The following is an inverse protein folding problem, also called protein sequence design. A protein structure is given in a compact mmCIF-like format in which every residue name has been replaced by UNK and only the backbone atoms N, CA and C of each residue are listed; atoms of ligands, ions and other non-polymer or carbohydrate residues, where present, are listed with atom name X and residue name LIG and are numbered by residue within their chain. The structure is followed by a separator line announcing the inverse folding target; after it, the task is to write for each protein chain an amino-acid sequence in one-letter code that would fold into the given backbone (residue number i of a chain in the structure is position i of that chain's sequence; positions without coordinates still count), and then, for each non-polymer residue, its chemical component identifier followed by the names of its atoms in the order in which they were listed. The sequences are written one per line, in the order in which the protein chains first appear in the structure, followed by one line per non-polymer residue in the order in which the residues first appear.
data_IF_326924472679
#
_entry.id   IF_326924472679
#
_cell.length_a   1.000
_cell.length_b   1.000
_cell.length_c   1.000
_cell.angle_alpha   90.00
_cell.angle_beta   90.00
_cell.angle_gamma   90.00
#
_symmetry.space_group_name_H-M   'P 1'
#
loop_
_entity.id
_entity.type
_entity.pdbx_description
1 polymer ?
#
# COMPACT_ATOMS: atom_id res chain seq x y z
N UNK A 1 -9.73 49.72 17.03
CA UNK A 1 -10.12 48.83 15.57
C UNK A 1 -9.28 48.10 14.89
N UNK A 2 -8.38 46.92 15.73
CA UNK A 2 -7.10 46.43 15.00
C UNK A 2 -6.63 44.88 15.43
N UNK A 3 -8.16 44.25 16.33
CA UNK A 3 -7.67 42.76 16.47
C UNK A 3 -8.52 41.74 15.66
N UNK A 4 -9.40 42.04 14.91
CA UNK A 4 -10.14 41.09 13.94
C UNK A 4 -9.83 40.97 12.79
N UNK A 5 -8.55 41.31 12.08
CA UNK A 5 -7.82 40.73 11.05
C UNK A 5 -7.17 39.48 11.46
N UNK A 6 -6.19 39.60 12.30
CA UNK A 6 -5.91 38.31 12.31
C UNK A 6 -6.13 37.04 12.76
N UNK A 7 -7.67 37.17 13.46
CA UNK A 7 -8.72 35.95 13.29
C UNK A 7 -9.14 35.08 11.92
N UNK A 8 -9.08 36.19 10.85
CA UNK A 8 -10.10 36.10 9.58
C UNK A 8 -8.88 35.27 8.50
N UNK A 9 -7.74 35.60 8.88
CA UNK A 9 -6.73 34.81 7.93
C UNK A 9 -6.11 33.54 8.31
N UNK A 10 -6.25 33.13 9.93
CA UNK A 10 -6.05 31.92 10.54
C UNK A 10 -6.94 30.51 9.61
N UNK A 11 -8.19 31.14 9.57
CA UNK A 11 -9.54 30.65 9.06
C UNK A 11 -9.56 30.13 7.58
N UNK A 12 -8.72 31.08 7.15
CA UNK A 12 -8.54 30.84 5.40
C UNK A 12 -7.56 29.68 5.57
N UNK A 13 -6.32 29.52 6.38
CA UNK A 13 -5.30 28.53 6.19
C UNK A 13 -6.09 27.08 6.57
N UNK A 14 -7.04 27.19 7.44
CA UNK A 14 -7.82 25.86 7.50
C UNK A 14 -8.26 25.27 6.40
N UNK A 15 -8.69 26.12 5.66
CA UNK A 15 -9.72 25.84 4.49
C UNK A 15 -9.06 25.51 3.34
N UNK A 16 -7.51 25.42 3.29
CA UNK A 16 -6.66 25.21 1.94
C UNK A 16 -5.71 24.07 2.47
N UNK A 17 -6.46 23.71 3.42
CA UNK A 17 -5.68 22.24 3.98
C UNK A 17 -6.48 21.27 2.42
N UNK A 18 -5.45 20.82 1.91
CA UNK A 18 -5.98 19.87 0.54
C UNK A 18 -6.48 18.64 1.22
N UNK A 19 -7.80 19.10 0.86
CA UNK A 19 -8.49 17.58 1.25
C UNK A 19 -8.40 16.82 0.13
N UNK A 20 -6.87 16.49 -0.04
CA UNK A 20 -6.52 15.25 -0.74
C UNK A 20 -6.59 13.83 -0.01
N UNK A 21 -7.54 13.35 -0.57
CA UNK A 21 -7.62 11.89 -0.37
C UNK A 21 -6.81 11.72 1.07
N UNK A 22 -7.51 11.02 1.89
CA UNK A 22 -7.06 10.58 3.00
C UNK A 22 -7.50 8.78 2.77
N UNK A 23 -7.00 8.29 1.48
CA UNK A 23 -7.88 7.17 1.40
C UNK A 23 -7.10 6.27 1.85
N UNK A 24 -5.16 6.33 1.56
CA UNK A 24 -4.35 5.45 1.99
C UNK A 24 -3.18 6.76 3.16
N UNK A 25 -3.14 5.26 4.21
CA UNK A 25 -2.28 5.87 5.12
C UNK A 25 -1.72 4.54 5.68
N UNK A 26 -0.09 4.94 5.28
CA UNK A 26 0.84 3.31 6.26
C UNK A 26 1.11 3.80 7.87
N UNK A 27 1.16 2.80 8.05
CA UNK A 27 1.40 2.92 10.21
C UNK A 27 2.45 2.77 10.44
N UNK A 28 2.87 1.28 9.57
CA UNK A 28 4.16 0.43 9.91
C UNK A 28 4.48 -0.04 8.70
N UNK A 29 6.33 -0.25 8.39
CA UNK A 29 7.04 -1.38 7.75
C UNK A 29 8.08 -2.40 8.52
N UNK A 30 7.77 -3.76 8.31
CA UNK A 30 8.72 -4.50 8.82
C UNK A 30 9.03 -5.22 8.10
N UNK A 31 10.90 -5.55 8.30
CA UNK A 31 11.37 -6.96 7.28
C UNK A 31 11.78 -8.00 8.52
N UNK A 32 11.72 -8.98 8.01
CA UNK A 32 11.97 -9.91 9.09
C UNK A 32 13.19 -11.20 8.24
N UNK A 33 14.01 -11.70 8.73
CA UNK A 33 14.91 -12.61 8.54
C UNK A 33 14.22 -13.79 8.66
N UNK A 34 14.17 -14.76 7.76
CA UNK A 34 13.70 -16.13 7.79
C UNK A 34 14.89 -16.95 7.93
N UNK A 35 15.63 -16.83 6.72
CA UNK A 35 17.10 -17.11 6.96
C UNK A 35 18.15 -16.65 6.04
N UNK A 36 19.22 -16.64 5.95
CA UNK A 36 20.44 -16.30 4.99
C UNK A 36 19.79 -15.59 3.35
N UNK A 37 18.98 -16.25 2.55
CA UNK A 37 18.13 -16.51 1.47
C UNK A 37 16.78 -15.89 1.80
N UNK A 38 15.81 -15.76 2.87
CA UNK A 38 14.83 -15.69 2.53
C UNK A 38 14.76 -14.69 4.18
N UNK A 39 13.35 -13.70 3.31
CA UNK A 39 12.49 -12.86 4.06
C UNK A 39 11.20 -12.43 4.47
N UNK A 40 11.24 -12.05 5.53
CA UNK A 40 8.93 -11.53 5.25
C UNK A 40 8.93 -10.08 5.71
N UNK A 41 8.86 -9.66 4.72
CA UNK A 41 8.13 -8.28 4.81
C UNK A 41 6.71 -7.96 5.03
N UNK A 42 6.78 -6.85 5.91
CA UNK A 42 4.91 -6.83 6.44
C UNK A 42 5.11 -5.30 6.29
N UNK A 43 3.84 -4.57 5.09
CA UNK A 43 3.19 -3.61 5.11
C UNK A 43 2.22 -3.57 5.54
N UNK A 44 2.09 -2.17 6.61
CA UNK A 44 0.74 -1.97 7.16
C UNK A 44 -0.33 -0.79 6.47
N UNK A 45 -1.20 -1.07 6.15
CA UNK A 45 -1.82 0.56 5.73
C UNK A 45 -3.54 0.03 6.13
N UNK A 46 -3.60 1.47 5.41
CA UNK A 46 -5.18 1.93 5.88
C UNK A 46 -6.28 2.37 4.93
N UNK A 47 -7.16 1.68 4.60
CA UNK A 47 -7.96 2.32 3.52
C UNK A 47 -9.52 2.68 3.88
N UNK A 48 -10.04 3.43 2.96
CA UNK A 48 -11.28 4.03 2.41
C UNK A 48 -11.86 4.83 1.80
N UNK A 49 -13.20 5.14 1.54
CA UNK A 49 -13.45 6.15 0.69
C UNK A 49 -14.54 6.97 1.35
N UNK A 50 -14.99 7.50 1.40
CA UNK A 50 -15.51 8.66 2.03
C UNK A 50 -17.35 8.19 1.19
N UNK A 51 -17.45 8.07 0.08
CA UNK A 51 -18.68 8.27 -1.26
C UNK A 51 -19.15 6.66 -1.19
N UNK A 52 -18.54 6.11 -1.54
CA UNK A 52 -18.45 4.97 -2.17
C UNK A 52 -17.91 3.56 -1.33
N UNK A 53 -18.44 2.64 -1.51
CA UNK A 53 -17.93 0.84 -1.11
C UNK A 53 -17.15 0.92 -1.89
N UNK A 54 -15.68 0.34 -1.03
CA UNK A 54 -14.28 -0.14 -1.96
C UNK A 54 -13.97 -1.30 -2.00
N UNK A 55 -13.34 -1.77 -3.01
CA UNK A 55 -12.75 -3.37 -2.72
C UNK A 55 -11.22 -3.35 -2.89
N UNK A 56 -10.37 -4.10 -2.05
CA UNK A 56 -9.26 -4.02 -1.86
C UNK A 56 -8.36 -6.00 -2.51
N UNK A 57 -8.17 -5.86 -3.05
CA UNK A 57 -6.74 -7.21 -3.22
C UNK A 57 -6.69 -7.90 -2.50
N UNK A 58 -7.08 -9.38 -2.12
CA UNK A 58 -6.69 -10.17 -1.35
C UNK A 58 -5.14 -11.11 -1.84
N UNK A 59 -4.64 -10.95 -2.78
CA UNK A 59 -3.32 -11.56 -3.63
C UNK A 59 -2.47 -10.38 -3.95
N UNK A 60 -1.20 -10.15 -4.13
CA UNK A 60 -0.40 -9.37 -4.56
C UNK A 60 0.68 -9.67 -5.69
N UNK A 61 0.94 -9.06 -6.59
CA UNK A 61 1.93 -9.54 -7.66
C UNK A 61 3.02 -8.64 -8.28
N UNK A 62 4.74 -9.30 -8.16
CA UNK A 62 5.30 -8.56 -9.15
C UNK A 62 5.46 -8.15 -10.44
N UNK A 63 4.51 -8.55 -11.18
CA UNK A 63 5.03 -8.02 -12.48
C UNK A 63 3.26 -7.29 -12.84
N UNK A 64 2.61 -6.12 -12.67
CA UNK A 64 1.80 -5.78 -13.41
C UNK A 64 2.38 -5.14 -14.52
N UNK A 65 2.76 -5.69 -15.69
CA UNK A 65 2.85 -5.18 -17.00
C UNK A 65 1.56 -4.31 -17.27
N UNK A 66 1.60 -2.95 -16.95
CA UNK A 66 0.37 -2.01 -17.70
C UNK A 66 -1.06 -3.06 -17.80
N UNK A 67 -1.55 -4.04 -17.28
CA UNK A 67 -2.60 -4.68 -17.40
C UNK A 67 -3.54 -4.29 -16.18
N UNK A 68 -4.58 -3.08 -16.69
CA UNK A 68 -5.15 -2.16 -15.37
C UNK A 68 -6.14 -2.97 -15.33
N UNK A 69 -6.46 -3.91 -15.77
CA UNK A 69 -7.43 -5.74 -14.57
C UNK A 69 -6.76 -6.25 -14.13
N UNK A 70 -5.65 -6.56 -13.59
CA UNK A 70 -5.21 -7.20 -12.45
C UNK A 70 -5.91 -7.38 -11.21
N UNK A 71 -6.69 -8.12 -10.68
CA UNK A 71 -6.94 -7.83 -9.31
C UNK A 71 -6.09 -8.31 -7.76
N UNK A 72 -4.89 -7.27 -8.37
CA UNK A 72 -3.93 -8.22 -7.25
C UNK A 72 -3.30 -6.63 -7.07
N UNK A 73 -2.65 -6.77 -5.43
CA UNK A 73 -1.84 -5.64 -5.15
C UNK A 73 -0.30 -5.68 -5.61
N UNK A 74 0.11 -4.70 -6.39
CA UNK A 74 1.45 -4.60 -6.86
C UNK A 74 2.60 -4.41 -6.26
N UNK A 75 3.82 -5.52 -6.01
CA UNK A 75 4.80 -4.77 -5.34
C UNK A 75 5.82 -5.54 -5.79
N UNK A 76 7.15 -4.86 -5.16
CA UNK A 76 8.65 -5.36 -5.98
C UNK A 76 9.39 -5.43 -4.48
N UNK A 77 10.00 -6.68 -4.76
CA UNK A 77 11.21 -6.70 -3.30
C UNK A 77 12.59 -6.81 -4.14
N UNK A 78 13.42 -5.30 -3.89
CA UNK A 78 14.92 -5.01 -4.36
C UNK A 78 15.78 -4.75 -3.62
N UNK A 79 16.78 -5.37 -3.83
CA UNK A 79 18.21 -4.60 -3.25
C UNK A 79 18.70 -3.08 -3.43
N UNK A 80 19.45 -3.05 -2.82
CA UNK A 80 20.67 -1.48 -3.48
C UNK A 80 20.64 -0.92 -4.27
N UNK A 81 20.56 -1.75 -5.13
CA UNK A 81 21.80 -1.98 -6.36
C UNK A 81 20.26 -1.75 -7.62
N UNK A 82 18.41 -2.01 -7.18
CA UNK A 82 17.57 -2.11 -7.72
C UNK A 82 17.27 -3.74 -8.45
N UNK A 83 18.05 -4.28 -8.09
CA UNK A 83 18.11 -5.97 -8.57
C UNK A 83 16.80 -6.55 -7.73
N UNK A 84 15.80 -7.17 -8.77
CA UNK A 84 14.52 -7.99 -7.95
C UNK A 84 14.68 -8.78 -7.43
N UNK A 85 14.21 -9.71 -6.34
CA UNK A 85 14.19 -10.90 -5.92
C UNK A 85 13.56 -12.00 -6.78
N UNK A 86 14.32 -12.91 -6.99
CA UNK A 86 13.73 -14.01 -7.51
C UNK A 86 12.32 -14.98 -7.56
N UNK A 87 12.09 -15.46 -6.49
CA UNK A 87 11.28 -16.09 -5.57
C UNK A 87 10.64 -15.29 -4.49
N UNK A 88 9.29 -14.80 -5.10
CA UNK A 88 8.59 -13.90 -3.93
C UNK A 88 6.75 -14.11 -4.17
N UNK A 89 6.12 -13.75 -3.20
CA UNK A 89 4.91 -14.36 -3.12
C UNK A 89 4.23 -13.46 -2.07
N UNK A 90 3.22 -12.27 -2.33
CA UNK A 90 2.51 -11.70 -1.53
C UNK A 90 1.26 -12.29 -1.33
N UNK A 91 0.67 -11.79 0.00
CA UNK A 91 -1.21 -11.82 0.45
C UNK A 91 -1.34 -10.74 1.31
N UNK A 92 -2.60 -10.04 1.25
CA UNK A 92 -3.05 -9.09 1.76
C UNK A 92 -3.85 -9.58 2.56
N UNK A 93 -4.13 -8.81 4.08
CA UNK A 93 -4.60 -9.70 5.30
C UNK A 93 -5.71 -8.16 5.78
N UNK A 94 -6.37 -8.48 6.10
CA UNK A 94 -7.54 -7.77 6.83
C UNK A 94 -8.52 -8.71 7.91
N UNK A 95 -9.22 -7.67 8.63
CA UNK A 95 -10.55 -8.48 9.57
C UNK A 95 -11.93 -8.22 8.14
N UNK A 96 -11.61 -7.29 7.54
CA UNK A 96 -12.36 -7.21 6.28
C UNK A 96 -13.35 -8.50 5.81
N UNK A 97 -14.90 -8.22 5.43
CA UNK A 97 -15.55 -9.08 4.56
C UNK A 97 -15.21 -9.31 3.43
N UNK A 98 -14.78 -10.38 2.76
CA UNK A 98 -14.48 -11.52 2.14
C UNK A 98 -15.41 -11.28 0.82
N UNK A 99 -15.34 -10.85 -0.33
CA UNK A 99 -15.87 -11.08 -1.56
C UNK A 99 -15.47 -11.50 -2.63
N UNK A 100 -16.26 -12.75 -3.06
CA UNK A 100 -15.74 -13.66 -4.78
C UNK A 100 -14.48 -13.79 -4.38
N UNK A 101 -13.99 -14.36 -2.93
CA UNK A 101 -13.12 -14.61 -3.01
C UNK A 101 -11.36 -14.26 -3.57
N UNK A 102 -11.92 -12.58 -3.73
CA UNK A 102 -10.84 -12.29 -4.72
C UNK A 102 -10.54 -10.60 -4.11
N UNK A 103 -11.47 -10.06 -3.25
CA UNK A 103 -11.81 -8.45 -2.60
C UNK A 103 -12.05 -8.89 -1.02
N UNK A 104 -11.39 -7.30 -0.48
CA UNK A 104 -12.02 -7.46 0.99
C UNK A 104 -13.11 -6.35 0.49
N UNK A 105 -14.03 -6.00 1.06
CA UNK A 105 -15.21 -4.97 0.77
C UNK A 105 -14.85 -4.19 2.20
N UNK A 106 -14.61 -2.97 2.13
CA UNK A 106 -14.86 -1.81 2.83
C UNK A 106 -15.92 -0.92 2.73
N UNK A 107 -16.80 -0.91 3.47
CA UNK A 107 -18.21 -0.07 3.33
C UNK A 107 -17.64 1.82 3.07
N UNK A 108 -18.53 2.25 2.38
CA UNK A 108 -18.39 3.96 2.09
C UNK A 108 -18.64 4.23 3.65
N UNK A 109 -17.54 5.37 4.02
CA UNK A 109 -17.75 6.23 4.96
C UNK A 109 -16.77 5.72 6.20
N UNK A 110 -16.15 3.91 5.90
CA UNK A 110 -15.67 3.73 6.92
C UNK A 110 -13.54 3.60 6.60
N UNK A 111 -12.53 3.57 7.21
CA UNK A 111 -11.56 3.15 6.83
C UNK A 111 -11.02 1.83 7.71
N UNK A 112 -10.44 0.71 7.04
CA UNK A 112 -9.92 -0.40 7.56
C UNK A 112 -8.65 -0.77 7.39
N UNK A 113 -7.90 -1.29 8.42
CA UNK A 113 -6.54 -1.49 8.09
C UNK A 113 -6.63 -2.52 7.10
N UNK A 114 -5.49 -3.28 6.56
CA UNK A 114 -5.12 -3.89 5.78
C UNK A 114 -3.16 -4.47 6.00
N UNK A 115 -2.70 -5.86 6.26
CA UNK A 115 -1.56 -5.72 6.08
C UNK A 115 -0.93 -6.21 4.74
N UNK A 116 -0.27 -6.24 4.21
CA UNK A 116 0.67 -6.70 3.06
C UNK A 116 1.86 -7.50 3.54
N UNK A 117 1.23 -9.04 3.09
CA UNK A 117 2.39 -9.55 3.67
C UNK A 117 3.45 -10.19 1.91
N UNK A 118 4.75 -10.18 2.27
CA UNK A 118 5.77 -10.51 1.13
C UNK A 118 6.44 -11.78 2.14
N UNK A 119 6.60 -12.28 1.02
CA UNK A 119 7.43 -13.81 0.98
C UNK A 119 8.66 -13.40 0.15
N UNK A 120 10.12 -13.09 0.45
CA UNK A 120 10.81 -13.01 -0.69
C UNK A 120 11.90 -14.21 -0.35
N UNK A 121 12.34 -14.86 -1.03
CA UNK A 121 13.76 -15.69 -1.52
C UNK A 121 15.02 -15.37 -2.56
N UNK A 122 15.85 -15.28 -2.02
CA UNK A 122 17.26 -15.39 -3.08
C UNK A 122 17.63 -16.48 -3.49
N UNK A 123 18.58 -16.32 -4.33
CA UNK A 123 19.43 -17.32 -4.86
C UNK A 123 20.36 -18.06 -3.60
N UNK A 124 21.00 -19.13 -3.65
CA UNK A 124 22.39 -19.42 -3.08
C UNK A 124 23.46 -18.72 -3.58
N UNK A 125 24.36 -18.06 -2.38
CA UNK A 125 24.99 -17.27 -2.53
C UNK A 125 25.22 -15.95 -2.87
N UNK A 126 23.66 -15.29 -3.03
CA UNK A 126 23.51 -13.97 -2.40
C UNK A 126 23.08 -14.01 -0.96
N UNK A 127 22.68 -13.03 -0.06
CA UNK A 127 22.24 -12.62 1.25
C UNK A 127 21.24 -11.43 1.06
N UNK A 128 19.59 -12.11 1.34
CA UNK A 128 18.70 -11.48 1.85
C UNK A 128 18.87 -10.14 2.37
N UNK A 129 19.86 -10.32 3.10
CA UNK A 129 20.23 -8.54 3.57
C UNK A 129 20.33 -7.30 2.57
N UNK A 130 20.19 -6.38 3.08
CA UNK A 130 19.84 -5.13 1.84
C UNK A 130 18.49 -5.25 1.14
N UNK A 131 17.54 -6.03 1.15
CA UNK A 131 16.30 -5.96 0.08
C UNK A 131 15.39 -5.80 0.98
N UNK A 132 14.29 -4.75 0.57
CA UNK A 132 13.64 -4.37 1.32
C UNK A 132 12.24 -4.58 0.09
N UNK A 133 10.94 -4.68 0.74
CA UNK A 133 9.50 -4.73 -0.23
C UNK A 133 8.77 -3.29 -0.52
N UNK A 134 8.90 -2.99 -1.55
CA UNK A 134 7.97 -1.78 -1.68
C UNK A 134 6.76 -2.13 -2.50
N UNK A 135 5.74 -1.09 -2.47
CA UNK A 135 4.33 -1.22 -3.18
C UNK A 135 4.60 -0.35 -4.31
N UNK A 136 4.28 -1.06 -5.46
CA UNK A 136 4.41 -0.38 -6.97
C UNK A 136 2.71 0.08 -6.86
N UNK A 137 1.89 -0.38 -6.86
CA UNK A 137 0.43 -0.37 -7.33
C UNK A 137 -0.44 -0.68 -5.96
N UNK A 138 -1.24 0.33 -5.56
CA UNK A 138 -2.86 0.16 -4.55
C UNK A 138 -3.88 0.35 -5.36
N UNK A 139 -4.32 -0.89 -6.04
CA UNK A 139 -5.45 -0.34 -6.65
C UNK A 139 -6.62 -1.25 -6.09
N UNK A 140 -7.79 -0.12 -6.21
CA UNK A 140 -9.25 -0.21 -5.64
C UNK A 140 -10.21 -0.45 -5.89
N UNK A 141 -11.26 -0.81 -6.30
CA UNK A 141 -12.42 -0.45 -7.05
C UNK A 141 -13.75 0.02 -6.44
N UNK A 142 -14.41 0.48 -7.09
CA UNK A 142 -15.86 0.88 -6.23
C UNK A 142 -17.13 1.08 -7.28
N UNK A 143 -18.44 0.78 -6.47
CA UNK A 143 -19.48 0.62 -7.28
C UNK A 143 -19.62 -0.38 -8.34
N UNK A 144 -19.05 -1.54 -8.22
CA UNK A 144 -18.62 -2.96 -9.01
C UNK A 144 -18.31 -2.29 -10.68
N UNK A 145 -17.51 -1.19 -11.19
CA UNK A 145 -17.00 -0.59 -11.68
C UNK A 145 -15.57 -0.52 -11.66
N UNK A 146 -14.69 -0.66 -12.52
CA UNK A 146 -13.20 -1.13 -12.34
C UNK A 146 -12.72 0.10 -12.54
N UNK A 147 -12.69 1.41 -11.74
CA UNK A 147 -11.81 2.47 -11.69
C UNK A 147 -10.46 2.32 -10.98
N UNK A 148 -9.96 1.92 -11.53
CA UNK A 148 -8.55 1.67 -11.31
C UNK A 148 -7.69 2.85 -10.98
N UNK A 149 -7.80 3.30 -9.86
CA UNK A 149 -7.41 4.20 -9.03
C UNK A 149 -5.83 3.77 -8.62
N UNK A 150 -4.73 4.45 -8.86
CA UNK A 150 -3.44 4.39 -8.32
C UNK A 150 -3.26 5.47 -7.13
N UNK A 151 -2.51 5.13 -6.24
CA UNK A 151 -1.69 6.02 -5.42
C UNK A 151 -0.39 6.76 -6.57
N UNK A 152 -0.19 7.73 -6.20
CA UNK A 152 0.72 8.18 -7.45
C UNK A 152 2.07 7.84 -6.72
N UNK A 153 3.41 7.84 -7.58
CA UNK A 153 4.59 7.12 -7.35
C UNK A 153 5.31 8.11 -5.97
N UNK A 154 4.74 9.46 -5.96
CA UNK A 154 5.27 10.29 -4.97
C UNK A 154 4.77 9.57 -3.20
N UNK A 155 3.63 9.24 -3.47
CA UNK A 155 2.65 8.72 -2.61
C UNK A 155 3.00 7.43 -2.00
N UNK A 156 3.96 6.29 -2.81
CA UNK A 156 4.26 5.07 -3.07
C UNK A 156 5.20 4.97 -2.44
N UNK A 157 6.02 5.70 -1.92
CA UNK A 157 7.09 5.95 -1.18
C UNK A 157 7.20 5.91 -0.07
N UNK A 158 5.82 5.94 0.85
CA UNK A 158 5.56 5.56 2.09
C UNK A 158 5.58 4.36 2.32
N UNK A 159 5.29 2.86 1.54
CA UNK A 159 4.97 2.22 1.12
C UNK A 159 6.37 1.08 1.57
N UNK A 160 7.06 1.09 1.63
CA UNK A 160 8.47 0.46 1.58
C UNK A 160 9.33 0.27 2.86
N UNK A 161 9.65 -0.97 2.76
CA UNK A 161 9.89 -1.47 4.26
C UNK A 161 11.50 -1.05 4.33
N UNK A 162 11.79 -1.19 5.82
CA UNK A 162 13.99 -1.62 5.75
C UNK A 162 14.09 -2.62 5.22
N UNK A 163 15.05 -2.31 4.89
CA UNK A 163 16.51 -3.60 4.75
C UNK A 163 15.90 -4.78 5.40
N UNK A 164 16.61 -5.93 4.93
CA UNK A 164 16.48 -7.15 6.23
C UNK A 164 17.60 -6.53 6.77
N UNK A 165 17.34 -6.79 8.46
CA UNK A 165 18.56 -6.58 9.46
C UNK A 165 19.11 -8.25 9.39
#
# INVERSE_FOLDING_TARGET
MKQNIFLVMTLFVALMLPNGAHAYTSSQQTALRVNDTSALFVIDFSFGHGEHDTYIPIFGTTNQENDTKAHTLGYRVIDDEGNEAFGTAALVLSSAKVVDNTFYRVPQGVKQKFTLLVVATVPSGNSIDNYRAEVTDLPFYWDDEMQYLHLNPSELQYYTTPAVE
#
